data_IF_540769100725
#
_entry.id   IF_540769100725
#
_cell.length_a   1.000
_cell.length_b   1.000
_cell.length_c   1.000
_cell.angle_alpha   90.00
_cell.angle_beta   90.00
_cell.angle_gamma   90.00
#
_symmetry.space_group_name_H-M   'P 1'
#
loop_
_entity.id
_entity.type
_entity.pdbx_description
1 polymer ?
#
# COMPACT_ATOMS: atom_id res chain seq x y z
N UNK A 1 11.30 18.21 11.94
CA UNK A 1 11.01 16.44 12.19
C UNK A 1 9.86 16.25 12.07
N UNK A 2 8.79 16.36 11.53
CA UNK A 2 7.31 16.46 11.32
C UNK A 2 6.85 15.48 10.06
N UNK A 3 7.77 14.53 9.44
CA UNK A 3 7.13 14.07 8.07
C UNK A 3 7.01 12.68 8.20
N UNK A 4 7.56 11.79 9.00
CA UNK A 4 7.31 10.24 8.98
C UNK A 4 6.15 9.61 9.75
N UNK A 5 5.36 11.09 10.30
CA UNK A 5 3.96 10.49 10.79
C UNK A 5 2.81 10.70 9.75
N UNK A 6 2.95 11.41 8.77
CA UNK A 6 1.71 11.87 7.53
C UNK A 6 1.57 10.85 6.74
N UNK A 7 2.36 10.11 6.49
CA UNK A 7 2.08 8.33 6.12
C UNK A 7 0.97 7.74 7.36
N UNK A 8 0.37 8.27 7.13
CA UNK A 8 -0.90 7.30 8.52
C UNK A 8 -0.88 6.17 7.89
N UNK A 9 -0.80 5.17 8.55
CA UNK A 9 -0.71 3.74 8.58
C UNK A 9 -1.91 3.38 8.29
N UNK A 10 -2.30 1.90 7.71
CA UNK A 10 -3.73 1.60 7.31
C UNK A 10 -4.94 1.87 8.24
N UNK A 11 -4.57 2.03 9.59
CA UNK A 11 -5.72 2.35 10.64
C UNK A 11 -5.87 4.03 10.00
N UNK A 12 -4.68 4.70 10.04
CA UNK A 12 -5.15 6.25 10.09
C UNK A 12 -6.21 6.41 8.72
N UNK A 13 -5.41 5.53 7.22
CA UNK A 13 -6.16 5.61 6.68
C UNK A 13 -7.56 5.48 6.36
N UNK A 14 -8.34 4.55 7.21
CA UNK A 14 -9.23 4.09 7.35
C UNK A 14 -10.07 4.80 8.63
N UNK A 15 -9.49 5.76 9.01
CA UNK A 15 -10.27 6.59 10.11
C UNK A 15 -10.00 8.09 9.49
N UNK A 16 -9.16 8.39 8.27
CA UNK A 16 -9.59 9.64 7.29
C UNK A 16 -10.95 9.42 6.88
N UNK A 17 -10.89 8.43 6.02
CA UNK A 17 -12.19 7.47 5.50
C UNK A 17 -13.04 7.50 5.85
N UNK A 18 -13.43 7.16 7.25
CA UNK A 18 -14.60 7.37 8.50
C UNK A 18 -15.01 8.88 8.25
N UNK A 19 -14.50 9.46 8.43
CA UNK A 19 -14.00 11.28 9.12
C UNK A 19 -14.44 11.99 7.79
N UNK A 20 -13.82 11.50 6.69
CA UNK A 20 -14.62 11.67 5.31
C UNK A 20 -16.01 11.15 4.74
N UNK A 21 -16.41 10.05 5.26
CA UNK A 21 -17.77 9.42 5.07
C UNK A 21 -18.57 10.74 5.94
N UNK A 22 -18.17 10.90 7.11
CA UNK A 22 -19.43 11.81 8.04
C UNK A 22 -19.11 13.45 7.60
N UNK A 23 -17.90 13.50 6.68
CA UNK A 23 -18.17 15.13 6.25
C UNK A 23 -19.10 15.18 4.96
N UNK A 24 -19.83 14.33 4.58
CA UNK A 24 -20.72 13.88 3.00
C UNK A 24 -19.99 13.55 1.93
N UNK A 25 -20.82 13.29 1.17
CA UNK A 25 -20.49 12.29 -0.22
C UNK A 25 -19.56 13.33 -1.08
N UNK A 26 -19.82 14.10 -1.39
CA UNK A 26 -18.17 15.21 -1.75
C UNK A 26 -16.96 14.86 -1.19
N UNK A 27 -17.12 15.21 -0.22
CA UNK A 27 -15.39 15.04 0.62
C UNK A 27 -15.26 13.11 0.51
N UNK A 28 -16.08 12.55 0.57
CA UNK A 28 -15.48 10.81 0.47
C UNK A 28 -15.22 10.97 -0.86
N UNK A 29 -15.59 11.83 -1.88
CA UNK A 29 -15.21 11.52 -3.24
C UNK A 29 -13.78 11.39 -3.63
N UNK A 30 -13.95 13.25 -2.97
CA UNK A 30 -12.33 13.37 -2.97
C UNK A 30 -11.45 13.10 -2.44
N UNK A 31 -11.70 12.43 -1.25
CA UNK A 31 -10.65 11.57 -0.32
C UNK A 31 -10.56 10.56 -1.38
N UNK A 32 -11.86 9.97 -2.08
CA UNK A 32 -11.49 8.70 -2.68
C UNK A 32 -10.57 8.76 -3.36
N UNK A 33 -11.15 9.80 -4.49
CA UNK A 33 -10.01 9.98 -5.56
C UNK A 33 -8.55 10.12 -5.88
N UNK A 34 -8.32 11.02 -4.54
CA UNK A 34 -6.87 11.27 -4.18
C UNK A 34 -6.71 9.98 -3.87
N UNK A 35 -6.79 9.07 -2.77
CA UNK A 35 -6.24 7.94 -2.79
C UNK A 35 -5.99 6.55 -4.06
N UNK A 36 -7.15 7.31 -4.86
CA UNK A 36 -7.03 6.32 -5.68
C UNK A 36 -5.70 6.66 -7.07
N UNK A 37 -5.79 7.61 -7.33
CA UNK A 37 -4.78 8.19 -8.22
C UNK A 37 -3.29 7.45 -7.42
N UNK A 38 -2.82 8.05 -5.82
CA UNK A 38 -2.12 7.45 -5.43
C UNK A 38 -1.74 6.12 -5.45
N UNK A 39 -2.71 5.51 -5.13
CA UNK A 39 -2.82 3.54 -5.26
C UNK A 39 -2.21 3.36 -7.07
N UNK A 40 -2.93 4.19 -8.14
CA UNK A 40 -2.84 4.02 -9.24
C UNK A 40 -1.17 4.70 -9.90
N UNK A 41 -0.85 5.63 -9.25
CA UNK A 41 1.05 5.62 -9.64
C UNK A 41 1.55 4.56 -8.73
N UNK A 42 1.20 4.10 -7.29
CA UNK A 42 2.03 3.14 -6.72
C UNK A 42 2.17 1.43 -7.99
N UNK A 43 0.97 1.77 -8.07
CA UNK A 43 0.73 -0.09 -8.91
C UNK A 43 1.46 0.48 -10.15
N UNK A 44 2.41 1.24 -10.64
CA UNK A 44 3.08 1.58 -11.90
C UNK A 44 4.14 0.92 -11.72
N UNK A 45 4.68 1.30 -10.59
CA UNK A 45 6.08 0.77 -9.80
C UNK A 45 6.24 -0.82 -10.35
N UNK A 46 7.52 -0.70 -10.80
CA UNK A 46 8.06 -2.23 -11.50
C UNK A 46 8.28 -3.23 -10.12
N UNK A 47 7.34 -3.41 -9.72
CA UNK A 47 7.35 -4.42 -8.53
C UNK A 47 6.58 -6.00 -8.65
N UNK A 48 6.92 -6.70 -8.78
CA UNK A 48 6.18 -8.24 -9.13
C UNK A 48 5.22 -8.70 -8.60
N UNK A 49 4.28 -8.13 -7.97
CA UNK A 49 3.03 -8.02 -7.32
C UNK A 49 2.17 -7.21 -7.81
N UNK A 50 2.63 -5.80 -8.47
CA UNK A 50 1.93 -4.85 -8.93
C UNK A 50 1.93 -5.31 -10.29
N UNK A 51 1.28 -4.05 -11.19
CA UNK A 51 0.73 -4.18 -12.78
C UNK A 51 1.67 -3.76 -13.29
N UNK A 52 2.52 -2.87 -12.60
CA UNK A 52 3.90 -2.21 -13.04
C UNK A 52 5.09 -3.27 -13.24
N UNK A 53 4.99 -4.21 -12.28
CA UNK A 53 6.28 -5.22 -12.34
C UNK A 53 5.79 -6.42 -13.56
N UNK A 54 4.66 -6.53 -13.97
CA UNK A 54 3.91 -7.32 -15.53
C UNK A 54 4.49 -6.52 -16.68
N UNK A 55 4.05 -5.55 -16.41
CA UNK A 55 4.49 -4.41 -17.85
C UNK A 55 6.00 -4.32 -18.05
N UNK A 56 6.94 -4.46 -16.93
CA UNK A 56 8.05 -4.25 -16.70
C UNK A 56 8.74 -5.69 -17.48
N UNK A 57 8.47 -6.28 -16.79
CA UNK A 57 8.79 -8.09 -17.82
C UNK A 57 8.38 -7.84 -18.64
N UNK A 58 7.32 -7.47 -19.34
CA UNK A 58 6.86 -7.42 -20.95
C UNK A 58 7.80 -6.77 -21.37
N UNK A 59 7.72 -5.17 -21.07
CA UNK A 59 9.21 -4.44 -21.18
C UNK A 59 10.66 -5.15 -21.94
N UNK A 60 10.76 -5.86 -20.84
CA UNK A 60 11.98 -6.56 -20.50
C UNK A 60 12.07 -7.66 -22.13
N UNK A 61 11.13 -8.96 -22.05
CA UNK A 61 10.99 -9.58 -22.91
C UNK A 61 10.92 -8.91 -24.20
N UNK A 62 10.28 -7.60 -24.71
CA UNK A 62 10.34 -7.22 -25.94
C UNK A 62 11.83 -6.06 -26.47
N UNK A 63 12.19 -5.89 -25.43
CA UNK A 63 14.19 -5.42 -25.44
C UNK A 63 15.24 -7.34 -25.92
N UNK A 64 14.67 -7.62 -25.07
CA UNK A 64 15.70 -8.96 -25.31
C UNK A 64 15.24 -9.84 -26.03
N UNK A 65 14.18 -10.10 -26.60
CA UNK A 65 13.10 -10.50 -27.24
C UNK A 65 13.28 -11.93 -26.97
N UNK A 66 13.31 -12.25 -26.04
CA UNK A 66 13.06 -13.41 -25.11
C UNK A 66 12.97 -13.97 -23.71
N UNK A 67 11.78 -14.67 -24.22
CA UNK A 67 10.33 -14.89 -22.89
C UNK A 67 11.38 -15.43 -21.71
N UNK A 68 11.05 -14.78 -20.50
CA UNK A 68 11.15 -15.01 -19.49
C UNK A 68 10.45 -16.06 -18.92
N UNK A 69 10.91 -17.01 -18.43
CA UNK A 69 10.93 -18.51 -18.02
C UNK A 69 9.61 -18.07 -17.20
N UNK A 70 8.73 -18.97 -17.42
CA UNK A 70 6.91 -19.29 -16.57
C UNK A 70 7.55 -19.37 -14.85
N UNK A 71 8.47 -20.63 -14.86
CA UNK A 71 9.15 -20.83 -13.17
C UNK A 71 9.18 -19.62 -12.54
N UNK A 72 10.29 -18.98 -13.25
CA UNK A 72 11.16 -17.34 -12.88
C UNK A 72 9.68 -16.64 -12.68
N UNK A 73 8.78 -15.99 -13.14
CA UNK A 73 7.82 -15.35 -13.20
C UNK A 73 6.71 -15.65 -12.78
N UNK A 74 6.72 -16.81 -11.73
CA UNK A 74 6.22 -17.04 -10.76
C UNK A 74 6.76 -17.77 -9.34
N UNK A 75 8.25 -17.54 -9.37
CA UNK A 75 8.96 -17.60 -8.15
C UNK A 75 8.83 -16.31 -7.77
N UNK A 76 9.25 -15.22 -9.16
CA UNK A 76 9.58 -14.04 -8.29
C UNK A 76 7.95 -13.36 -7.72
N UNK A 77 6.68 -13.41 -8.33
CA UNK A 77 5.59 -13.12 -8.10
C UNK A 77 5.05 -13.70 -6.85
N UNK A 78 5.51 -15.02 -6.25
CA UNK A 78 5.10 -15.78 -4.99
C UNK A 78 6.32 -14.77 -3.86
N UNK A 79 7.55 -14.70 -4.05
CA UNK A 79 8.66 -13.95 -3.63
C UNK A 79 7.67 -12.83 -2.65
N UNK A 80 7.84 -12.34 -4.10
CA UNK A 80 6.78 -10.87 -3.73
C UNK A 80 5.67 -10.85 -3.08
N UNK A 81 4.91 -11.91 -3.32
CA UNK A 81 3.52 -11.44 -2.61
C UNK A 81 4.02 -11.84 -0.98
N UNK A 82 4.63 -12.82 -0.85
CA UNK A 82 5.14 -13.40 0.90
C UNK A 82 5.42 -12.13 1.36
N UNK A 83 6.47 -11.87 1.24
CA UNK A 83 7.51 -10.37 1.35
C UNK A 83 6.23 -9.32 1.47
N UNK A 84 5.50 -9.08 0.59
CA UNK A 84 4.91 -7.71 0.45
C UNK A 84 3.58 -8.10 1.27
N UNK A 85 3.26 -9.49 2.00
CA UNK A 85 1.91 -9.44 3.14
C UNK A 85 2.62 -9.53 4.33
N UNK A 86 4.26 -10.12 4.59
CA UNK A 86 4.82 -9.80 6.00
C UNK A 86 4.81 -8.44 6.21
N UNK A 87 5.34 -7.77 5.15
CA UNK A 87 5.30 -6.18 5.25
C UNK A 87 4.10 -5.65 5.68
N UNK A 88 2.74 -5.66 4.95
CA UNK A 88 2.00 -5.15 5.50
C UNK A 88 1.08 -5.69 6.76
N UNK A 89 1.72 -6.43 7.30
CA UNK A 89 1.17 -7.08 9.04
C UNK A 89 2.03 -6.40 9.70
N UNK A 90 3.34 -6.65 9.26
CA UNK A 90 4.34 -5.80 10.14
C UNK A 90 3.89 -4.25 10.56
N UNK A 91 3.63 -3.71 9.30
CA UNK A 91 3.26 -1.62 9.38
C UNK A 91 1.88 -2.27 10.14
N UNK A 92 0.79 -2.86 9.90
CA UNK A 92 -0.33 -2.66 10.48
C UNK A 92 -0.25 -3.27 12.43
N UNK A 93 0.74 -4.39 12.29
CA UNK A 93 0.53 -4.53 13.54
C UNK A 93 1.28 -3.12 14.63
N UNK A 94 2.45 -2.50 14.03
CA UNK A 94 2.70 -1.20 14.58
C UNK A 94 2.29 -0.26 14.58
N UNK A 95 0.98 -0.50 13.84
CA UNK A 95 0.03 1.04 13.59
C UNK A 95 -0.78 0.59 14.88
N UNK A 96 -1.37 -0.45 15.11
CA UNK A 96 -1.86 -0.99 15.91
C UNK A 96 -1.82 -0.54 17.38
N UNK A 97 -0.58 -1.14 17.87
CA UNK A 97 0.39 -1.22 19.16
C UNK A 97 0.58 0.93 19.60
N UNK A 98 0.99 1.69 17.79
CA UNK A 98 1.08 2.85 18.86
C UNK A 98 -0.17 3.36 19.04
N UNK A 99 -1.13 2.97 18.22
CA UNK A 99 -2.69 3.71 18.87
C UNK A 99 -3.21 3.62 19.95
N UNK A 100 -2.79 2.01 20.24
CA UNK A 100 -3.73 1.27 21.50
C UNK A 100 -2.45 1.89 22.84
N UNK A 101 -1.31 2.23 22.72
CA UNK A 101 -0.09 2.94 23.55
C UNK A 101 -0.61 4.05 23.68
N UNK A 102 -1.33 4.67 22.61
CA UNK A 102 -1.34 6.12 22.84
C UNK A 102 -2.55 6.34 23.49
N UNK A 103 -3.42 5.80 23.16
CA UNK A 103 -5.20 5.84 23.69
C UNK A 103 -4.58 4.95 25.83
N UNK A 104 -3.86 4.30 25.66
CA UNK A 104 -3.65 4.05 27.19
C UNK A 104 -3.09 5.72 28.29
N UNK A 105 -2.35 5.79 27.23
CA UNK A 105 -1.42 7.08 27.96
C UNK A 105 -2.37 8.64 27.90
N UNK A 106 -3.15 8.48 27.06
CA UNK A 106 -4.36 9.71 27.72
C UNK A 106 -5.58 9.44 27.97
N UNK A 107 -5.94 7.94 28.40
CA UNK A 107 -7.48 7.06 29.07
C UNK A 107 -6.91 7.58 30.50
N UNK A 108 -5.73 7.32 31.26
CA UNK A 108 -5.05 7.23 32.48
C UNK A 108 -5.31 8.59 32.95
N UNK A 109 -6.29 9.12 33.45
CA UNK A 109 -6.48 10.21 34.08
C UNK A 109 -7.95 10.81 34.80
#
# INVERSE_FOLDING_TARGET
RMSSKLLGGPVMIAQMAGESARMGFSTLLGFTAFFSINLGILNLIPFPVLDGGHIFILLIEGIVRKKVSVKVKLALQQMGTVILLLFMLYITFNDVMRFETIARLFGGG
#
